data_IF_197328940234
#
_entry.id   IF_197328940234
#
_cell.length_a   1.000
_cell.length_b   1.000
_cell.length_c   1.000
_cell.angle_alpha   90.00
_cell.angle_beta   90.00
_cell.angle_gamma   90.00
#
_symmetry.space_group_name_H-M   'P 1'
#
loop_
_entity.id
_entity.type
_entity.pdbx_description
1 polymer ?
#
# COMPACT_ATOMS: atom_id res chain seq x y z
N UNK A 1 43.25 29.52 25.59
CA UNK A 1 43.28 28.24 26.09
C UNK A 1 42.41 26.99 25.78
N UNK A 2 41.89 26.38 24.57
CA UNK A 2 41.30 25.48 24.26
C UNK A 2 41.60 24.62 25.33
N UNK A 3 40.28 24.37 26.13
CA UNK A 3 39.97 23.42 27.24
C UNK A 3 40.63 21.76 26.83
N UNK A 4 41.41 21.14 27.91
CA UNK A 4 41.59 19.59 27.96
C UNK A 4 40.42 18.80 26.52
N UNK A 5 41.25 18.03 25.66
CA UNK A 5 40.42 17.30 25.26
C UNK A 5 40.74 15.98 25.89
N UNK A 6 39.03 15.86 26.60
CA UNK A 6 38.75 14.33 27.13
C UNK A 6 38.57 12.87 26.68
N UNK A 7 39.68 13.23 25.50
CA UNK A 7 39.73 11.86 24.44
C UNK A 7 40.40 10.36 25.03
N UNK A 8 39.99 9.26 25.23
CA UNK A 8 40.66 8.18 25.71
C UNK A 8 40.52 7.15 24.86
N UNK A 9 41.82 6.63 24.31
CA UNK A 9 41.87 5.47 23.44
C UNK A 9 41.89 4.85 24.15
N UNK A 10 40.81 3.54 23.53
CA UNK A 10 40.37 2.24 24.29
C UNK A 10 40.75 1.05 23.74
N UNK A 11 41.39 -0.15 23.61
CA UNK A 11 41.62 -1.38 22.97
C UNK A 11 40.42 -2.10 23.40
N UNK A 12 39.82 -2.83 22.57
CA UNK A 12 39.22 -3.97 23.06
C UNK A 12 39.18 -5.46 22.58
N UNK A 13 38.63 -6.14 22.58
CA UNK A 13 39.04 -7.74 22.33
C UNK A 13 38.57 -7.69 21.41
N UNK A 14 39.26 -8.42 20.26
CA UNK A 14 39.07 -8.64 18.49
C UNK A 14 38.07 -9.96 18.85
N UNK A 15 36.92 -10.16 18.83
CA UNK A 15 35.69 -10.82 19.03
C UNK A 15 34.94 -10.47 18.21
N UNK A 16 34.48 -10.85 16.85
CA UNK A 16 33.24 -10.48 16.37
C UNK A 16 31.39 -10.92 17.19
N UNK A 17 30.89 -9.96 17.16
CA UNK A 17 30.85 -8.73 16.80
C UNK A 17 31.10 -7.97 17.73
N UNK A 18 31.71 -7.48 18.49
CA UNK A 18 32.36 -6.51 19.42
C UNK A 18 32.67 -5.04 18.86
N UNK A 19 32.36 -5.09 17.50
CA UNK A 19 32.26 -3.32 16.94
C UNK A 19 30.89 -3.03 16.88
N UNK A 20 29.31 -4.49 16.92
CA UNK A 20 28.12 -3.70 17.17
C UNK A 20 27.72 -2.92 18.02
N UNK A 21 27.12 -1.98 17.30
CA UNK A 21 26.76 -0.51 18.46
C UNK A 21 26.40 -0.65 20.43
N UNK A 22 25.76 -1.83 20.31
CA UNK A 22 25.08 -2.18 21.41
C UNK A 22 26.04 -3.26 22.43
N UNK A 23 27.01 -3.65 21.59
CA UNK A 23 27.97 -4.92 21.71
C UNK A 23 29.27 -3.76 22.47
N UNK A 24 29.77 -2.85 21.55
CA UNK A 24 30.43 -1.93 22.18
C UNK A 24 30.20 -1.00 23.06
N UNK A 25 29.34 -0.83 23.57
CA UNK A 25 28.42 0.39 24.55
C UNK A 25 28.38 -0.90 25.94
N UNK A 26 28.07 -1.80 25.67
CA UNK A 26 28.04 -2.79 26.92
C UNK A 26 29.49 -3.11 27.46
N UNK A 27 30.26 -3.40 26.36
CA UNK A 27 31.90 -3.59 26.71
C UNK A 27 32.52 -2.87 26.97
N UNK A 28 32.41 -1.22 26.62
CA UNK A 28 33.52 0.04 27.25
C UNK A 28 32.43 0.57 28.62
N UNK A 29 31.35 0.23 28.64
CA UNK A 29 30.67 0.43 29.82
C UNK A 29 30.04 0.07 30.71
N UNK A 30 29.89 -1.20 30.04
CA UNK A 30 29.14 -2.14 31.43
C UNK A 30 27.30 -1.67 31.53
N UNK A 31 26.96 -0.98 30.60
CA UNK A 31 25.93 -0.82 30.68
C UNK A 31 25.22 -1.57 29.28
N UNK A 32 23.96 -1.59 29.09
CA UNK A 32 23.41 -2.39 28.37
C UNK A 32 21.84 -1.05 27.66
N UNK A 33 21.73 -1.63 26.03
CA UNK A 33 21.02 -0.63 25.37
C UNK A 33 19.61 -1.48 25.48
N UNK A 34 18.39 -0.63 25.77
CA UNK A 34 17.35 -1.63 26.14
C UNK A 34 16.95 -2.04 24.90
N UNK A 35 15.84 -3.09 24.83
CA UNK A 35 14.97 -3.75 23.57
C UNK A 35 14.56 -2.80 23.03
N UNK A 36 14.26 -2.62 22.03
CA UNK A 36 13.53 -1.22 21.01
C UNK A 36 14.09 0.16 21.24
N UNK A 37 14.80 0.23 22.41
CA UNK A 37 15.44 1.42 22.68
C UNK A 37 16.94 2.08 21.79
N UNK A 38 17.11 2.95 21.95
CA UNK A 38 18.20 3.67 21.37
C UNK A 38 19.04 3.84 22.24
N UNK A 39 21.10 4.38 22.04
CA UNK A 39 21.37 4.55 22.86
C UNK A 39 21.70 5.60 23.57
N UNK A 40 20.95 7.09 22.70
CA UNK A 40 20.69 7.94 23.34
C UNK A 40 19.66 8.03 24.75
N UNK A 41 19.16 7.35 24.84
CA UNK A 41 18.53 7.11 26.25
C UNK A 41 19.30 6.55 27.37
N UNK A 42 20.29 6.01 27.35
CA UNK A 42 21.42 5.85 28.06
C UNK A 42 22.60 7.60 28.28
N UNK A 43 22.25 8.10 27.18
CA UNK A 43 22.69 9.29 27.14
C UNK A 43 24.38 9.18 26.67
N UNK A 44 24.22 8.09 25.53
CA UNK A 44 25.44 7.20 24.86
C UNK A 44 25.39 7.70 23.78
N UNK A 45 26.18 7.96 23.04
CA UNK A 45 26.04 8.75 20.87
C UNK A 45 27.36 7.66 20.92
N UNK A 46 27.00 6.90 19.83
CA UNK A 46 27.99 5.99 19.22
C UNK A 46 28.08 6.22 17.82
N UNK A 47 29.23 7.04 17.51
CA UNK A 47 29.79 7.35 15.72
C UNK A 47 30.91 6.18 15.34
N UNK A 48 30.73 6.09 14.14
CA UNK A 48 31.52 5.10 12.97
C UNK A 48 32.56 6.19 12.81
N UNK A 49 33.92 5.77 13.21
CA UNK A 49 35.41 6.92 12.86
C UNK A 49 34.70 7.20 11.39
N UNK A 50 34.46 6.91 9.83
CA UNK A 50 34.29 7.79 8.80
C UNK A 50 32.58 8.63 8.96
N UNK A 51 31.99 8.31 9.53
CA UNK A 51 30.97 9.63 10.24
C UNK A 51 31.22 10.51 10.77
N UNK A 52 32.30 10.42 11.70
CA UNK A 52 33.14 11.22 12.41
C UNK A 52 33.85 12.42 11.07
N UNK A 53 34.62 11.88 10.71
CA UNK A 53 35.16 12.53 9.55
C UNK A 53 34.37 12.77 8.37
N UNK A 54 33.28 12.59 7.87
CA UNK A 54 32.33 12.94 7.10
C UNK A 54 31.33 14.62 7.89
N UNK A 55 31.28 14.47 9.02
CA UNK A 55 30.53 15.37 10.36
C UNK A 55 31.72 16.96 9.88
N UNK A 56 33.03 16.11 10.05
CA UNK A 56 34.20 17.36 9.98
C UNK A 56 34.69 18.14 8.77
N UNK A 57 34.63 17.56 7.27
CA UNK A 57 34.60 17.76 6.05
C UNK A 57 33.27 18.56 5.68
N UNK A 58 32.14 18.31 6.49
CA UNK A 58 30.73 19.54 5.91
C UNK A 58 30.92 20.21 6.54
N UNK A 59 31.38 20.26 7.82
CA UNK A 59 31.58 21.95 8.79
C UNK A 59 32.87 22.20 8.79
N UNK A 60 33.60 21.97 8.69
CA UNK A 60 34.83 22.71 8.18
C UNK A 60 35.54 23.29 6.62
N UNK A 61 35.37 22.12 5.98
CA UNK A 61 35.63 22.45 4.63
C UNK A 61 34.22 22.78 3.72
N UNK A 62 32.94 22.77 4.07
CA UNK A 62 31.56 22.90 3.67
C UNK A 62 31.44 21.54 2.31
N UNK A 63 32.30 20.42 2.23
CA UNK A 63 32.26 19.36 1.39
C UNK A 63 31.35 18.21 2.42
N UNK A 64 30.34 18.50 1.10
CA UNK A 64 28.58 17.20 1.59
C UNK A 64 29.61 15.83 1.38
N UNK A 65 28.92 14.76 1.72
CA UNK A 65 28.98 13.68 1.81
C UNK A 65 29.15 13.06 0.37
N UNK A 66 30.32 13.41 -0.88
CA UNK A 66 30.12 13.07 -1.56
C UNK A 66 31.33 11.94 -2.28
N UNK A 67 31.70 10.98 -1.11
CA UNK A 67 33.16 9.75 -1.41
C UNK A 67 32.78 9.43 -0.37
N UNK A 68 33.42 7.62 -0.53
CA UNK A 68 33.42 7.26 0.91
C UNK A 68 34.61 6.59 0.37
N UNK A 69 35.69 5.99 2.08
CA UNK A 69 36.12 4.87 1.82
C UNK A 69 35.91 3.43 2.03
N UNK A 70 35.79 2.90 0.76
CA UNK A 70 35.43 1.79 0.51
C UNK A 70 36.68 0.51 0.36
N UNK A 71 36.47 -0.61 1.21
CA UNK A 71 37.45 -1.68 0.80
C UNK A 71 36.94 -2.69 -0.49
N UNK A 72 37.70 -2.65 -1.15
CA UNK A 72 37.93 -3.77 -2.14
C UNK A 72 38.64 -5.17 -2.30
N UNK A 73 38.15 -6.21 -2.09
CA UNK A 73 38.71 -7.51 -1.47
C UNK A 73 38.54 -8.87 -2.10
N UNK A 74 38.95 -9.98 -1.80
CA UNK A 74 38.80 -11.40 -1.86
C UNK A 74 39.58 -12.03 -3.30
N UNK A 75 39.46 -13.33 -2.76
CA UNK A 75 40.57 -14.06 -3.70
C UNK A 75 40.64 -13.68 -4.88
N UNK A 76 39.52 -13.48 -5.82
CA UNK A 76 39.01 -13.03 -7.39
C UNK A 76 39.66 -11.41 -7.16
N UNK A 77 40.54 -10.68 -6.87
CA UNK A 77 40.89 -9.40 -6.74
C UNK A 77 42.16 -10.11 -6.78
N UNK A 78 42.87 -8.82 -7.64
CA UNK A 78 44.48 -9.28 -8.05
C UNK A 78 44.77 -8.01 -6.95
N UNK A 79 44.23 -6.89 -6.70
CA UNK A 79 45.06 -6.10 -5.61
C UNK A 79 44.06 -5.41 -5.06
N UNK A 80 44.22 -6.38 -3.69
CA UNK A 80 42.85 -5.86 -2.45
C UNK A 80 43.30 -4.71 -1.98
N UNK A 81 42.48 -3.63 -1.96
CA UNK A 81 42.61 -2.29 -1.15
C UNK A 81 41.91 -1.37 -0.59
N UNK A 82 42.12 -0.18 0.04
CA UNK A 82 40.56 0.72 0.46
C UNK A 82 41.10 1.69 -0.80
N UNK A 83 39.80 2.26 -1.44
CA UNK A 83 39.79 3.41 -1.99
C UNK A 83 38.93 4.54 -1.86
N UNK A 84 39.02 6.05 -2.09
CA UNK A 84 37.78 6.43 -1.74
C UNK A 84 37.41 6.71 -3.38
N UNK A 85 35.60 6.21 -3.26
CA UNK A 85 34.64 5.98 -3.98
C UNK A 85 33.99 7.20 -3.97
N UNK A 86 33.76 8.02 -5.40
CA UNK A 86 32.66 8.37 -5.49
C UNK A 86 30.81 8.04 -4.90
N UNK A 87 30.35 8.32 -4.54
CA UNK A 87 28.86 7.86 -4.29
C UNK A 87 28.41 7.99 -5.65
N UNK A 88 27.72 7.08 -5.95
CA UNK A 88 27.29 6.84 -7.00
C UNK A 88 27.86 5.52 -9.00
N UNK A 89 29.21 5.10 -8.07
CA UNK A 89 30.25 4.91 -8.61
C UNK A 89 29.35 3.50 -8.97
N UNK A 90 29.66 2.89 -10.30
CA UNK A 90 28.97 1.62 -10.37
C UNK A 90 29.81 0.44 -9.44
N UNK A 91 29.95 -0.37 -8.95
CA UNK A 91 30.56 -1.39 -8.92
C UNK A 91 31.63 -2.58 -9.44
N UNK A 92 31.21 -2.22 -10.74
CA UNK A 92 31.82 -2.89 -11.42
C UNK A 92 33.12 -2.16 -12.14
N UNK A 93 32.84 -0.27 -11.76
CA UNK A 93 34.25 -0.02 -11.95
C UNK A 93 35.44 0.31 -11.16
N UNK A 94 34.69 -0.28 -10.15
CA UNK A 94 35.93 -0.42 -8.67
C UNK A 94 36.49 -1.88 -8.67
N UNK A 95 36.05 -2.67 -9.70
CA UNK A 95 35.96 -4.31 -9.73
C UNK A 95 37.42 -4.14 -10.93
N UNK A 96 36.72 -3.57 -12.23
CA UNK A 96 37.68 -3.29 -13.00
C UNK A 96 38.95 -2.57 -12.39
N UNK A 97 38.92 -1.67 -11.92
CA UNK A 97 40.22 -0.83 -11.35
C UNK A 97 41.16 -1.98 -10.57
N UNK A 98 40.64 -2.85 -9.47
CA UNK A 98 41.02 -3.78 -8.50
C UNK A 98 41.80 -4.91 -9.33
N UNK A 99 41.30 -4.88 -10.60
CA UNK A 99 41.99 -5.86 -11.64
C UNK A 99 41.03 -7.75 -11.13
N UNK A 100 39.70 -7.02 -11.12
CA UNK A 100 38.91 -8.32 -10.73
C UNK A 100 38.69 -9.78 -12.02
N UNK A 101 39.71 -10.57 -11.54
CA UNK A 101 39.91 -11.93 -12.63
C UNK A 101 38.61 -12.89 -12.39
N UNK A 102 37.31 -12.47 -13.21
CA UNK A 102 36.51 -13.86 -13.30
C UNK A 102 37.32 -14.99 -13.74
N UNK A 103 36.45 -16.10 -13.08
CA UNK A 103 37.09 -17.08 -13.58
C UNK A 103 36.51 -17.72 -14.94
N UNK A 104 36.76 -17.11 -16.21
CA UNK A 104 36.87 -17.74 -17.10
C UNK A 104 36.81 -19.05 -17.87
N UNK A 105 36.48 -20.19 -16.91
CA UNK A 105 36.13 -21.26 -17.35
C UNK A 105 35.21 -21.78 -18.53
N UNK A 106 36.50 -21.45 -19.79
CA UNK A 106 35.13 -21.68 -21.25
C UNK A 106 34.29 -22.90 -21.21
N UNK A 107 34.44 -23.75 -20.41
CA UNK A 107 33.63 -24.51 -20.06
C UNK A 107 32.48 -24.27 -19.32
N UNK A 108 32.76 -23.46 -18.41
CA UNK A 108 31.84 -23.05 -17.32
C UNK A 108 30.70 -21.93 -17.88
N UNK A 109 31.08 -21.28 -19.04
CA UNK A 109 30.12 -20.62 -19.80
C UNK A 109 29.54 -21.57 -20.61
N UNK A 110 29.90 -22.42 -20.82
CA UNK A 110 28.52 -23.42 -22.01
C UNK A 110 27.50 -24.19 -20.79
N UNK A 111 28.16 -24.32 -19.98
CA UNK A 111 27.15 -25.22 -18.97
C UNK A 111 26.49 -24.26 -17.93
N UNK A 112 26.22 -22.80 -17.94
CA UNK A 112 25.37 -22.06 -17.56
C UNK A 112 25.88 -21.96 -15.59
N UNK A 113 27.00 -22.08 -15.54
CA UNK A 113 27.78 -21.96 -14.14
C UNK A 113 27.54 -20.26 -13.72
N UNK A 114 26.93 -20.27 -12.23
CA UNK A 114 26.44 -18.85 -11.70
C UNK A 114 27.73 -17.64 -12.03
N UNK A 115 27.29 -16.83 -12.00
CA UNK A 115 28.25 -15.52 -12.13
C UNK A 115 29.44 -15.37 -10.87
N UNK A 116 30.25 -15.51 -10.68
CA UNK A 116 31.15 -15.11 -9.28
C UNK A 116 29.98 -14.06 -8.44
N UNK A 117 29.91 -14.44 -7.52
CA UNK A 117 29.47 -13.97 -6.28
C UNK A 117 29.68 -12.56 -6.05
N UNK A 118 29.44 -11.78 -6.05
CA UNK A 118 29.65 -10.04 -5.74
C UNK A 118 28.86 -10.07 -4.46
N UNK A 119 29.66 -9.54 -3.01
CA UNK A 119 29.14 -8.99 -1.83
C UNK A 119 29.02 -7.78 -1.34
N UNK A 120 28.17 -6.93 -1.25
CA UNK A 120 28.52 -5.77 -0.98
C UNK A 120 28.20 -5.90 0.96
N UNK A 121 29.64 -5.34 1.35
CA UNK A 121 29.48 -5.44 2.93
C UNK A 121 30.67 -6.86 3.10
N UNK A 122 30.72 -7.27 4.52
CA UNK A 122 31.26 -8.33 4.86
C UNK A 122 31.11 -9.46 4.54
N UNK A 123 31.56 -10.56 4.65
CA UNK A 123 31.17 -11.67 4.28
C UNK A 123 30.00 -12.60 5.40
N UNK A 124 29.55 -12.11 6.73
CA UNK A 124 28.49 -12.77 7.39
C UNK A 124 27.58 -11.34 6.97
N UNK A 125 27.61 -10.46 7.28
CA UNK A 125 26.08 -9.27 6.99
C UNK A 125 26.23 -8.79 5.79
N UNK A 126 26.86 -9.33 4.80
CA UNK A 126 27.09 -8.94 3.37
C UNK A 126 25.85 -9.29 2.83
N UNK A 127 25.65 -8.51 1.58
CA UNK A 127 24.09 -9.41 0.82
C UNK A 127 25.12 -9.31 -0.59
N UNK A 128 24.48 -10.71 -1.52
CA UNK A 128 24.89 -10.46 -2.65
C UNK A 128 24.52 -9.35 -3.97
N UNK A 129 25.10 -9.14 -4.68
CA UNK A 129 24.21 -7.89 -5.82
C UNK A 129 24.14 -9.02 -6.73
N UNK A 130 22.75 -8.17 -7.55
CA UNK A 130 22.02 -8.87 -8.32
C UNK A 130 22.74 -8.49 -9.75
N UNK A 131 23.51 -7.20 -9.72
CA UNK A 131 24.34 -6.74 -10.68
C UNK A 131 25.34 -5.93 -10.22
N UNK A 132 27.06 -5.90 -10.80
CA UNK A 132 27.70 -5.37 -10.80
C UNK A 132 27.48 -4.01 -11.63
N UNK A 133 26.67 -3.44 -12.26
CA UNK A 133 26.50 -2.21 -12.24
C UNK A 133 25.74 -1.07 -10.86
N UNK A 134 25.18 -1.58 -9.99
CA UNK A 134 24.32 -1.24 -8.96
C UNK A 134 25.37 -0.08 -8.20
N UNK A 135 25.26 1.37 -8.05
CA UNK A 135 26.54 2.47 -7.51
C UNK A 135 26.94 1.94 -6.13
N UNK A 136 27.63 2.10 -5.96
CA UNK A 136 28.25 2.58 -4.50
C UNK A 136 27.49 3.04 -3.47
N UNK A 137 27.23 3.54 -2.41
CA UNK A 137 25.96 4.18 -1.36
C UNK A 137 26.79 4.44 -0.58
N UNK A 138 26.51 5.74 0.33
CA UNK A 138 27.08 5.71 1.61
C UNK A 138 27.18 4.70 2.40
N UNK A 139 26.49 3.39 2.52
CA UNK A 139 26.46 2.00 3.47
C UNK A 139 27.29 1.45 2.92
N UNK A 140 28.20 1.68 1.86
CA UNK A 140 28.91 0.46 0.71
C UNK A 140 30.38 0.67 1.30
N UNK A 141 31.03 0.05 2.54
CA UNK A 141 32.11 -0.26 3.16
C UNK A 141 32.96 -0.72 2.63
N UNK A 142 32.51 -1.83 2.07
CA UNK A 142 33.20 -3.43 1.98
C UNK A 142 32.48 -3.76 0.02
N UNK A 143 33.31 -4.19 -0.73
CA UNK A 143 32.72 -4.67 -2.04
C UNK A 143 34.09 -6.28 -1.90
N UNK A 144 33.20 -7.84 -1.59
CA UNK A 144 33.89 -8.59 -1.35
C UNK A 144 33.55 -9.40 -2.74
N UNK A 145 35.00 -9.98 -3.43
CA UNK A 145 34.73 -10.66 -4.56
C UNK A 145 35.48 -12.07 -4.08
N UNK A 146 34.29 -12.29 -3.41
CA UNK A 146 35.33 -14.12 -2.83
C UNK A 146 35.57 -15.70 -4.03
N UNK A 147 36.85 -16.33 -3.99
CA UNK A 147 36.57 -17.33 -4.69
C UNK A 147 35.82 -18.40 -3.84
N UNK A 148 35.15 -19.49 -4.20
CA UNK A 148 34.93 -20.55 -4.14
C UNK A 148 34.96 -21.18 -3.12
N UNK A 149 36.62 -21.37 -3.09
CA UNK A 149 37.35 -21.77 -2.19
C UNK A 149 37.01 -20.84 -0.81
N UNK A 150 37.39 -19.28 -0.66
CA UNK A 150 36.99 -18.72 0.15
C UNK A 150 35.79 -18.54 1.20
N UNK A 151 34.74 -18.84 -0.08
CA UNK A 151 33.02 -18.19 0.65
C UNK A 151 32.57 -19.87 -0.13
N UNK A 152 32.46 -20.74 0.51
CA UNK A 152 31.59 -21.92 -0.57
C UNK A 152 30.31 -21.38 -0.48
N UNK A 153 29.85 -22.20 -1.39
CA UNK A 153 28.06 -22.17 -2.02
C UNK A 153 27.80 -23.00 -0.58
N UNK A 154 26.70 -22.24 0.11
CA UNK A 154 26.27 -23.25 1.17
C UNK A 154 25.83 -24.47 0.92
N UNK A 155 26.22 -25.30 1.53
CA UNK A 155 25.77 -27.09 0.56
C UNK A 155 23.98 -27.07 1.30
N UNK A 156 23.55 -27.77 0.71
CA UNK A 156 22.14 -28.34 0.57
C UNK A 156 21.74 -27.87 2.50
N UNK A 157 21.32 -27.13 2.69
CA UNK A 157 21.16 -27.24 4.25
C UNK A 157 20.62 -28.52 5.07
N UNK A 158 21.22 -29.33 5.75
CA UNK A 158 20.96 -30.29 6.30
C UNK A 158 19.70 -29.69 7.62
N UNK A 159 19.50 -30.91 7.82
CA UNK A 159 18.25 -31.14 9.44
C UNK A 159 18.34 -30.64 10.38
N UNK A 160 18.38 -29.41 11.44
CA UNK A 160 19.12 -29.14 12.13
C UNK A 160 19.05 -30.11 13.02
N UNK A 161 20.31 -30.85 14.12
CA UNK A 161 20.82 -31.72 14.87
C UNK A 161 20.28 -31.25 16.52
N UNK A 162 19.80 -29.78 16.43
CA UNK A 162 19.76 -29.18 18.15
C UNK A 162 20.78 -29.30 18.79
N UNK A 163 21.95 -29.29 18.10
CA UNK A 163 23.17 -29.13 19.18
C UNK A 163 23.72 -27.54 20.11
N UNK A 164 22.64 -26.52 19.90
CA UNK A 164 22.70 -25.80 20.85
C UNK A 164 23.49 -24.28 20.45
N UNK A 165 24.94 -24.51 19.89
CA UNK A 165 25.53 -23.52 19.37
C UNK A 165 25.60 -22.59 18.84
N UNK A 166 24.20 -22.02 18.36
CA UNK A 166 23.61 -20.94 17.55
C UNK A 166 23.12 -20.19 18.74
N UNK A 167 22.92 -20.87 20.00
CA UNK A 167 22.52 -19.80 20.89
C UNK A 167 23.52 -19.20 21.84
N UNK A 168 24.64 -20.34 22.12
CA UNK A 168 25.95 -19.80 22.78
C UNK A 168 26.87 -18.85 21.82
N UNK A 169 26.77 -18.76 20.65
CA UNK A 169 27.39 -17.84 20.06
C UNK A 169 26.10 -16.83 19.74
N UNK A 170 24.94 -16.65 20.31
CA UNK A 170 25.08 -15.24 19.57
C UNK A 170 25.13 -13.93 20.54
N UNK A 171 25.06 -13.06 20.19
CA UNK A 171 25.68 -11.72 20.59
C UNK A 171 24.56 -10.68 21.57
N UNK A 172 23.72 -11.17 21.13
CA UNK A 172 21.91 -10.55 22.05
C UNK A 172 21.35 -11.72 22.87
N UNK A 173 21.96 -12.74 22.85
CA UNK A 173 21.43 -14.11 24.15
C UNK A 173 19.92 -14.61 23.63
N UNK A 174 19.74 -14.31 22.35
CA UNK A 174 18.02 -15.07 21.56
C UNK A 174 18.35 -16.24 21.72
N UNK A 175 17.69 -16.68 21.24
CA UNK A 175 16.78 -18.16 21.12
C UNK A 175 16.85 -18.57 19.63
N UNK A 176 17.99 -18.55 18.75
CA UNK A 176 18.24 -19.02 17.32
C UNK A 176 17.23 -20.03 17.01
N UNK A 177 17.64 -21.01 17.65
CA UNK A 177 16.56 -22.47 17.22
C UNK A 177 15.61 -22.42 16.90
N UNK A 178 15.07 -21.32 18.32
CA UNK A 178 13.22 -21.63 18.33
C UNK A 178 12.59 -20.20 17.35
N UNK A 179 13.17 -19.70 17.04
CA UNK A 179 13.82 -18.61 15.77
C UNK A 179 13.25 -19.00 14.82
N UNK A 180 14.51 -20.07 14.23
CA UNK A 180 14.37 -20.22 13.53
C UNK A 180 12.86 -21.35 13.02
N UNK A 181 12.96 -22.29 13.70
CA UNK A 181 11.73 -23.16 13.44
C UNK A 181 10.28 -22.18 13.00
N UNK A 182 9.71 -21.06 14.09
CA UNK A 182 8.88 -20.11 13.66
C UNK A 182 8.79 -19.55 12.60
N UNK A 183 10.26 -19.29 12.25
CA UNK A 183 10.26 -17.99 11.04
C UNK A 183 9.97 -18.93 9.74
N UNK A 184 10.75 -20.39 9.96
CA UNK A 184 10.54 -21.40 8.68
C UNK A 184 9.23 -21.86 8.61
N UNK A 185 8.33 -22.09 9.45
CA UNK A 185 6.78 -22.38 9.55
C UNK A 185 6.30 -21.46 9.25
N UNK A 186 6.37 -20.03 9.19
CA UNK A 186 5.62 -18.73 8.64
C UNK A 186 4.76 -18.66 10.30
N UNK A 187 5.32 -19.21 11.35
CA UNK A 187 4.45 -18.20 12.81
C UNK A 187 4.95 -17.19 13.25
N UNK A 188 4.49 -16.26 12.29
CA UNK A 188 5.36 -14.36 13.00
C UNK A 188 4.89 -13.67 14.52
N UNK A 189 4.00 -13.96 14.63
CA UNK A 189 3.68 -14.05 15.88
C UNK A 189 3.92 -14.07 16.93
N UNK A 190 4.52 -15.52 16.76
CA UNK A 190 5.59 -16.38 17.68
C UNK A 190 6.80 -15.86 17.63
N UNK A 191 7.50 -15.63 16.26
CA UNK A 191 8.78 -14.95 16.11
C UNK A 191 8.67 -13.82 17.03
N UNK A 192 8.03 -12.68 16.82
CA UNK A 192 7.38 -11.78 17.85
C UNK A 192 7.70 -11.71 19.16
N UNK A 193 7.00 -12.99 19.78
CA UNK A 193 6.83 -13.12 21.27
C UNK A 193 8.43 -13.44 21.34
N UNK A 194 9.12 -14.35 20.82
CA UNK A 194 10.81 -14.37 21.16
C UNK A 194 11.80 -13.25 20.58
N UNK A 195 11.06 -12.16 20.74
CA UNK A 195 12.06 -10.94 20.27
C UNK A 195 12.82 -11.14 19.00
N UNK A 196 12.39 -11.33 17.75
CA UNK A 196 13.03 -11.22 16.63
C UNK A 196 13.65 -9.76 16.39
N UNK A 197 12.73 -9.22 16.27
CA UNK A 197 12.91 -7.93 16.44
C UNK A 197 14.63 -7.16 16.90
N UNK A 198 15.08 -7.78 18.00
CA UNK A 198 16.71 -7.92 18.20
C UNK A 198 17.38 -8.41 18.12
N UNK A 199 17.09 -9.36 16.82
CA UNK A 199 18.01 -9.74 16.59
C UNK A 199 18.63 -8.98 15.65
N UNK A 200 20.24 -9.03 15.91
CA UNK A 200 21.11 -7.79 15.36
C UNK A 200 21.41 -8.30 13.48
N UNK A 201 20.99 -9.51 13.10
CA UNK A 201 21.36 -10.10 12.07
C UNK A 201 22.88 -10.12 11.71
N UNK A 202 23.72 -10.69 12.23
CA UNK A 202 25.44 -10.64 12.59
C UNK A 202 25.57 -11.74 11.88
N UNK A 203 24.98 -12.79 11.42
CA UNK A 203 25.29 -14.33 11.20
C UNK A 203 26.27 -15.01 12.21
N UNK A 204 26.43 -14.80 13.25
CA UNK A 204 27.28 -15.53 14.29
C UNK A 204 26.25 -17.10 14.17
N UNK A 205 25.97 -17.29 14.48
CA UNK A 205 24.56 -18.31 14.46
C UNK A 205 24.60 -19.44 13.45
N UNK A 206 24.58 -18.64 12.20
CA UNK A 206 24.70 -19.36 10.85
C UNK A 206 26.18 -19.85 10.57
N UNK A 207 27.54 -19.13 11.06
CA UNK A 207 28.35 -19.71 10.83
C UNK A 207 28.51 -20.90 11.78
N UNK A 208 28.12 -21.03 12.89
CA UNK A 208 28.72 -21.88 13.49
C UNK A 208 27.99 -23.15 13.73
N UNK A 209 26.69 -22.61 12.99
CA UNK A 209 25.95 -23.98 12.71
C UNK A 209 26.53 -25.30 11.75
N UNK A 210 26.67 -26.45 12.38
CA UNK A 210 27.32 -27.78 11.91
C UNK A 210 26.02 -28.06 10.87
N UNK A 211 25.41 -27.76 10.57
CA UNK A 211 23.85 -28.57 9.52
C UNK A 211 24.56 -26.70 8.72
N UNK A 212 25.01 -26.10 8.63
CA UNK A 212 24.84 -25.31 7.45
C UNK A 212 23.66 -24.45 7.45
N UNK A 213 22.70 -24.65 8.02
CA UNK A 213 21.51 -23.82 8.27
C UNK A 213 21.53 -22.30 8.02
N UNK A 214 21.09 -21.25 6.83
CA UNK A 214 21.25 -20.23 7.14
C UNK A 214 20.40 -19.45 7.38
N UNK A 215 20.41 -18.96 9.15
CA UNK A 215 19.71 -19.25 10.12
C UNK A 215 18.95 -17.60 9.69
N UNK A 216 20.42 -17.04 9.44
CA UNK A 216 20.16 -15.17 9.22
C UNK A 216 19.10 -14.71 8.19
N UNK A 217 18.63 -15.65 6.48
CA UNK A 217 18.04 -15.79 5.46
C UNK A 217 16.66 -15.49 6.02
N UNK A 218 16.72 -16.77 7.16
CA UNK A 218 14.91 -16.89 7.38
C UNK A 218 14.35 -16.03 8.46
N UNK A 219 15.50 -15.11 9.29
CA UNK A 219 15.18 -14.50 10.06
C UNK A 219 14.79 -12.66 9.51
N UNK A 220 16.00 -12.64 8.37
CA UNK A 220 15.53 -11.25 7.62
C UNK A 220 14.06 -11.49 6.73
N UNK A 221 13.73 -12.66 6.32
CA UNK A 221 12.40 -12.89 5.44
C UNK A 221 11.42 -12.21 6.51
N UNK A 222 11.62 -13.62 7.87
CA UNK A 222 10.51 -13.17 9.17
C UNK A 222 10.35 -11.55 9.20
N UNK A 223 11.05 -11.09 9.47
CA UNK A 223 11.20 -9.51 9.76
C UNK A 223 10.46 -8.69 8.87
N UNK A 224 10.65 -9.12 7.58
CA UNK A 224 10.24 -8.46 6.08
C UNK A 224 8.70 -8.65 6.18
N UNK A 225 8.63 -9.82 6.94
CA UNK A 225 7.16 -10.38 6.70
C UNK A 225 6.41 -9.42 7.70
N UNK A 226 6.72 -9.35 8.80
CA UNK A 226 6.44 -8.76 10.08
C UNK A 226 6.13 -7.25 9.48
N UNK A 227 7.36 -6.59 8.84
CA UNK A 227 7.05 -5.25 8.69
C UNK A 227 5.99 -4.85 7.12
N UNK A 228 6.03 -5.82 6.67
CA UNK A 228 4.96 -5.65 5.64
C UNK A 228 3.48 -5.66 6.04
N UNK A 229 2.91 -6.92 7.38
CA UNK A 229 1.78 -6.90 8.15
C UNK A 229 1.36 -5.74 8.56
N UNK A 230 2.29 -5.18 9.44
CA UNK A 230 2.06 -4.05 10.27
C UNK A 230 1.74 -3.08 9.22
N UNK A 231 2.55 -2.73 8.25
CA UNK A 231 2.46 -1.89 7.42
C UNK A 231 0.90 -1.41 6.61
N UNK A 232 0.92 -3.03 6.48
CA UNK A 232 -0.87 -2.97 6.00
C UNK A 232 -1.74 -3.10 7.00
N UNK A 233 -1.51 -3.23 8.04
CA UNK A 233 -2.33 -2.83 9.78
C UNK A 233 -2.41 -1.48 9.92
N UNK A 234 -1.44 -0.62 9.97
CA UNK A 234 -1.22 0.87 10.00
C UNK A 234 -2.48 0.91 8.76
N UNK A 235 -1.83 0.85 7.40
CA UNK A 235 -2.93 1.64 6.72
C UNK A 235 -4.35 1.50 6.61
N UNK A 236 -4.66 0.08 7.16
CA UNK A 236 -6.13 -0.41 7.43
C UNK A 236 -6.82 0.54 8.76
N UNK A 237 -5.52 0.98 10.01
CA UNK A 237 -6.19 1.88 10.86
C UNK A 237 -6.43 2.84 9.98
N UNK A 238 -5.23 3.81 9.73
CA UNK A 238 -5.26 5.19 8.82
C UNK A 238 -6.74 5.22 8.18
N UNK A 239 -7.22 3.88 7.26
CA UNK A 239 -8.37 4.47 6.85
C UNK A 239 -9.40 4.33 7.50
N UNK A 240 -9.52 3.51 8.42
CA UNK A 240 -10.20 3.47 9.21
C UNK A 240 -10.82 4.64 10.43
N UNK A 241 -10.43 5.21 10.51
CA UNK A 241 -9.72 6.43 11.53
C UNK A 241 -10.37 7.37 10.61
N UNK A 242 -10.03 7.49 9.40
CA UNK A 242 -10.16 8.84 8.01
C UNK A 242 -11.76 8.44 8.06
N UNK A 243 -12.32 7.27 7.88
CA UNK A 243 -13.56 6.64 7.48
C UNK A 243 -14.71 7.57 8.37
N UNK A 244 -14.23 7.46 10.19
CA UNK A 244 -14.74 7.76 11.53
C UNK A 244 -14.85 8.70 11.12
N UNK A 245 -13.75 9.67 10.96
CA UNK A 245 -13.54 11.38 10.91
C UNK A 245 -14.71 11.63 10.11
N UNK A 246 -14.55 10.95 8.77
CA UNK A 246 -16.10 11.24 8.14
C UNK A 246 -17.42 11.08 8.30
N UNK A 247 -17.71 10.48 8.81
CA UNK A 247 -18.81 9.37 9.46
C UNK A 247 -19.23 10.84 10.42
N UNK A 248 -18.36 10.93 11.55
CA UNK A 248 -18.48 11.74 12.57
C UNK A 248 -19.15 13.15 12.39
N UNK A 249 -18.35 13.90 11.18
CA UNK A 249 -18.67 14.90 9.86
C UNK A 249 -19.94 14.86 9.55
N UNK A 250 -20.20 14.11 8.93
CA UNK A 250 -22.01 14.01 8.35
C UNK A 250 -23.20 13.44 9.32
N UNK A 251 -22.61 12.65 10.71
CA UNK A 251 -23.61 12.77 11.72
C UNK A 251 -24.22 14.08 12.16
N UNK A 252 -22.71 14.77 12.67
CA UNK A 252 -23.29 16.23 12.74
C UNK A 252 -23.83 17.18 12.05
N UNK A 253 -23.14 17.24 10.82
CA UNK A 253 -24.33 18.02 9.51
C UNK A 253 -26.00 17.50 9.44
N UNK A 254 -25.96 16.35 9.34
CA UNK A 254 -27.34 16.05 9.49
C UNK A 254 -28.05 16.78 11.16
N UNK A 255 -27.54 16.20 11.88
CA UNK A 255 -27.70 16.43 13.24
C UNK A 255 -28.51 17.73 13.29
N UNK A 256 -27.52 18.73 13.00
CA UNK A 256 -27.70 20.52 12.37
C UNK A 256 -28.69 20.70 11.69
N UNK A 257 -28.90 20.04 10.36
CA UNK A 257 -29.89 20.36 9.43
C UNK A 257 -31.02 19.31 10.86
N UNK A 258 -30.92 18.67 10.70
CA UNK A 258 -32.70 18.12 11.99
C UNK A 258 -32.87 19.09 12.83
N UNK A 259 -31.90 19.68 14.06
CA UNK A 259 -32.46 21.00 14.28
C UNK A 259 -32.49 22.01 14.25
N UNK A 260 -31.94 22.44 12.90
CA UNK A 260 -32.61 23.59 12.30
C UNK A 260 -34.24 23.38 11.70
N UNK A 261 -34.54 22.26 11.30
CA UNK A 261 -36.17 21.72 10.96
C UNK A 261 -36.73 21.66 11.73
N UNK A 262 -36.54 21.34 13.19
CA UNK A 262 -37.28 21.23 14.14
C UNK A 262 -37.52 22.51 14.70
N UNK A 263 -36.37 23.81 14.60
CA UNK A 263 -36.58 24.47 15.28
C UNK A 263 -37.21 25.87 14.14
N UNK A 264 -37.46 25.38 13.04
CA UNK A 264 -37.80 26.42 12.42
C UNK A 264 -39.89 25.69 11.92
N UNK A 265 -40.09 24.69 12.74
CA UNK A 265 -41.09 24.18 12.75
C UNK A 265 -41.64 24.53 14.03
N UNK A 266 -41.54 24.08 15.18
CA UNK A 266 -42.00 24.75 16.54
C UNK A 266 -41.89 26.37 16.58
N UNK A 267 -41.03 27.00 15.56
CA UNK A 267 -41.42 28.51 15.11
C UNK A 267 -42.48 28.88 14.37
N UNK A 268 -42.76 27.99 13.43
CA UNK A 268 -43.77 27.99 12.85
C UNK A 268 -45.42 27.10 13.13
N UNK A 269 -45.16 26.37 14.49
CA UNK A 269 -46.33 26.53 15.05
C UNK A 269 -46.65 27.20 16.12
N UNK A 270 -45.86 27.88 16.73
CA UNK A 270 -45.68 29.36 17.46
C UNK A 270 -46.19 30.15 16.76
N UNK A 271 -45.84 30.86 15.40
CA UNK A 271 -46.59 31.58 14.59
C UNK A 271 -47.78 31.77 14.26
N UNK A 272 -48.47 30.06 13.65
CA UNK A 272 -49.56 29.89 13.74
C UNK A 272 -50.37 29.50 14.73
N UNK A 273 -49.85 29.53 16.09
CA UNK A 273 -50.83 29.58 17.33
C UNK A 273 -50.87 31.07 17.78
N UNK A 274 -49.40 31.99 17.56
CA UNK A 274 -50.00 33.37 17.60
C UNK A 274 -50.92 34.12 16.54
N UNK A 275 -51.33 33.40 15.35
CA UNK A 275 -52.22 34.42 14.05
C UNK A 275 -53.56 33.51 14.69
N UNK A 276 -53.56 32.34 15.24
CA UNK A 276 -54.78 31.62 15.56
C UNK A 276 -55.55 32.77 16.97
N UNK A 277 -54.37 32.93 17.93
CA UNK A 277 -54.93 33.88 19.19
C UNK A 277 -54.91 35.29 18.66
N UNK A 278 -54.08 35.97 17.39
CA UNK A 278 -54.70 36.99 17.00
C UNK A 278 -55.97 37.14 16.10
N UNK A 279 -56.22 35.93 15.28
CA UNK A 279 -57.86 36.05 14.90
C UNK A 279 -58.52 35.78 15.54
N UNK A 280 -59.04 34.67 16.78
CA UNK A 280 -59.67 34.49 18.31
C UNK A 280 -60.02 36.18 18.62
N UNK A 281 -59.19 36.83 18.95
CA UNK A 281 -59.07 38.09 19.44
C UNK A 281 -59.78 39.32 18.67
N UNK A 282 -59.63 39.40 17.12
CA UNK A 282 -60.34 39.81 16.21
C UNK A 282 -62.11 39.61 15.92
N UNK A 283 -61.88 38.32 16.24
CA UNK A 283 -63.66 37.81 15.97
C UNK A 283 -63.87 38.24 17.18
N UNK A 284 -63.44 38.33 18.19
CA UNK A 284 -64.15 38.64 19.60
C UNK A 284 -64.12 40.24 19.74
N UNK A 285 -62.99 41.00 18.86
CA UNK A 285 -63.38 42.40 18.46
C UNK A 285 -64.09 42.78 17.49
N UNK A 286 -64.84 41.96 16.69
CA UNK A 286 -65.59 42.30 15.74
C UNK A 286 -67.32 41.66 15.95
N UNK A 287 -67.07 40.82 17.11
CA UNK A 287 -68.84 40.11 17.57
C UNK A 287 -69.00 41.78 18.62
N UNK A 288 -68.55 43.29 18.72
CA UNK A 288 -68.81 44.08 19.70
C UNK A 288 -69.29 45.07 18.63
N UNK A 289 -69.12 45.12 17.18
CA UNK A 289 -69.13 46.13 16.48
C UNK A 289 -70.09 45.00 14.87
N UNK A 290 -71.09 45.32 15.03
CA UNK A 290 -72.44 44.47 14.14
C UNK A 290 -72.22 45.69 12.71
N UNK A 291 -72.11 44.89 11.57
CA UNK A 291 -72.91 44.62 10.97
C UNK A 291 -73.16 43.95 9.42
N UNK A 292 -74.13 43.27 8.86
CA UNK A 292 -74.39 42.01 7.74
C UNK A 292 -74.17 42.02 6.43
N UNK A 293 -73.72 41.14 6.25
CA UNK A 293 -74.47 40.66 4.75
C UNK A 293 -73.18 39.76 3.83
N UNK A 294 -73.57 38.53 3.79
CA UNK A 294 -73.69 37.31 2.66
C UNK A 294 -72.73 37.12 1.81
N UNK A 295 -71.82 35.38 1.60
CA UNK A 295 -71.82 34.62 1.19
C UNK A 295 -70.76 34.78 -0.23
N UNK A 296 -69.85 34.31 -0.68
CA UNK A 296 -69.43 33.56 -1.47
C UNK A 296 -67.88 32.75 -1.02
N UNK A 297 -68.41 31.38 -1.71
CA UNK A 297 -67.73 29.81 -1.46
C UNK A 297 -65.81 30.00 -1.54
N UNK A 298 -65.35 29.22 -0.19
CA UNK A 298 -63.91 29.00 -0.62
C UNK A 298 -62.85 28.04 -1.35
N UNK A 299 -61.56 28.92 -0.86
CA UNK A 299 -60.36 28.57 -2.21
C UNK A 299 -60.05 27.32 -1.23
N UNK A 300 -59.99 26.39 -2.70
CA UNK A 300 -59.92 24.70 -2.85
C UNK A 300 -58.68 24.90 -2.02
N UNK A 301 -58.45 23.63 -1.53
CA UNK A 301 -57.69 22.87 -0.88
C UNK A 301 -56.30 22.65 -2.31
N UNK A 302 -54.57 23.37 -2.07
CA UNK A 302 -54.09 22.90 -2.76
C UNK A 302 -53.46 21.82 -2.60
N UNK A 303 -53.42 20.96 -3.29
CA UNK A 303 -52.76 18.85 -2.72
C UNK A 303 -51.84 19.49 -3.30
N UNK A 304 -50.79 18.60 -2.51
CA UNK A 304 -49.30 18.79 -3.06
C UNK A 304 -48.69 17.44 -4.59
N UNK A 305 -48.59 18.83 -5.47
CA UNK A 305 -48.71 17.82 -6.81
C UNK A 305 -47.18 16.93 -6.86
N UNK A 306 -47.53 15.92 -7.36
CA UNK A 306 -46.38 14.76 -7.75
C UNK A 306 -45.32 15.00 -8.22
N UNK A 307 -44.21 14.89 -8.07
CA UNK A 307 -42.98 15.31 -8.77
C UNK A 307 -42.82 15.19 -10.64
N UNK A 308 -42.81 15.84 -10.69
CA UNK A 308 -42.62 15.95 -12.38
C UNK A 308 -41.68 14.94 -13.03
N UNK A 309 -41.62 13.60 -12.98
CA UNK A 309 -40.21 12.99 -13.72
C UNK A 309 -40.14 13.40 -14.89
N UNK A 310 -41.01 14.26 -15.82
CA UNK A 310 -40.53 14.31 -16.72
C UNK A 310 -39.26 15.54 -16.84
N UNK A 311 -39.61 16.49 -15.97
CA UNK A 311 -38.90 17.93 -15.53
C UNK A 311 -37.50 17.16 -15.20
N UNK A 312 -37.50 15.92 -14.20
CA UNK A 312 -35.94 15.65 -13.65
C UNK A 312 -35.20 15.14 -14.91
N UNK A 313 -35.98 14.13 -15.60
CA UNK A 313 -35.78 13.81 -16.86
C UNK A 313 -34.71 14.72 -17.79
N UNK A 314 -35.72 15.94 -18.31
CA UNK A 314 -35.24 17.15 -18.98
C UNK A 314 -33.70 17.59 -18.37
N UNK A 315 -33.95 17.86 -17.10
CA UNK A 315 -32.89 18.18 -15.98
C UNK A 315 -31.48 17.35 -16.36
N UNK A 316 -31.95 15.90 -16.25
CA UNK A 316 -30.56 14.94 -16.16
C UNK A 316 -30.02 14.84 -17.61
N UNK A 317 -30.87 15.37 -18.84
CA UNK A 317 -30.41 15.07 -20.16
C UNK A 317 -29.52 16.39 -20.52
N UNK A 318 -29.94 17.54 -19.64
CA UNK A 318 -29.11 18.92 -19.89
C UNK A 318 -27.89 18.32 -19.79
N UNK A 319 -28.03 18.39 -18.14
CA UNK A 319 -26.96 17.96 -17.07
C UNK A 319 -25.76 16.88 -18.11
N UNK A 320 -26.17 16.37 -18.22
CA UNK A 320 -25.30 14.93 -19.31
C UNK A 320 -24.91 15.70 -20.91
N UNK A 321 -25.24 16.52 -21.16
CA UNK A 321 -25.07 17.10 -22.37
C UNK A 321 -24.01 18.32 -22.06
N UNK A 322 -24.22 18.90 -20.95
CA UNK A 322 -23.47 20.13 -20.36
C UNK A 322 -22.17 19.00 -19.80
N UNK A 323 -22.29 17.90 -19.33
CA UNK A 323 -20.81 17.12 -18.89
C UNK A 323 -19.97 16.62 -20.56
N UNK A 324 -20.52 16.32 -20.63
CA UNK A 324 -19.62 16.13 -22.68
C UNK A 324 -19.17 17.59 -23.09
N UNK A 325 -20.15 18.66 -23.05
CA UNK A 325 -19.80 19.89 -23.74
C UNK A 325 -18.06 19.92 -22.95
N UNK A 326 -18.05 19.95 -21.53
CA UNK A 326 -17.01 19.88 -20.60
C UNK A 326 -15.87 18.71 -21.02
N UNK A 327 -16.35 17.90 -21.23
CA UNK A 327 -15.22 16.33 -21.77
C UNK A 327 -14.70 17.08 -23.07
N UNK A 328 -15.56 17.33 -23.98
CA UNK A 328 -14.64 17.88 -25.02
C UNK A 328 -13.81 18.96 -25.09
N UNK A 329 -14.38 19.51 -24.30
CA UNK A 329 -13.30 20.63 -23.76
C UNK A 329 -11.80 20.85 -23.28
N UNK A 330 -12.22 19.22 -22.32
CA UNK A 330 -10.91 19.00 -21.80
C UNK A 330 -10.04 18.34 -22.61
N UNK A 331 -10.32 17.74 -23.22
CA UNK A 331 -9.89 16.72 -24.76
C UNK A 331 -9.01 17.85 -25.63
N UNK A 332 -10.02 18.78 -25.96
CA UNK A 332 -8.99 19.83 -26.95
C UNK A 332 -8.30 20.69 -26.32
N UNK A 333 -8.41 20.82 -25.41
CA UNK A 333 -6.62 21.39 -24.37
C UNK A 333 -6.06 20.45 -24.00
N UNK A 334 -6.22 19.15 -24.12
CA UNK A 334 -4.89 18.08 -23.90
C UNK A 334 -4.61 18.18 -25.59
N UNK A 335 -5.22 17.97 -25.91
CA UNK A 335 -4.91 17.77 -28.10
C UNK A 335 -3.74 18.95 -28.42
N UNK A 336 -4.43 20.36 -28.01
CA UNK A 336 -3.45 21.42 -27.84
C UNK A 336 -2.23 21.73 -27.28
N UNK A 337 -2.14 20.93 -26.24
CA UNK A 337 -0.62 20.58 -25.25
C UNK A 337 0.23 19.81 -26.07
N UNK A 338 -0.89 18.66 -26.29
CA UNK A 338 0.58 17.56 -27.04
C UNK A 338 0.72 17.95 -28.60
N UNK A 339 0.00 19.01 -29.21
CA UNK A 339 0.62 19.71 -30.39
C UNK A 339 1.85 20.70 -30.67
N UNK A 340 2.26 21.04 -29.24
CA UNK A 340 3.50 22.12 -29.09
C UNK A 340 4.15 22.22 -27.75
N UNK A 341 5.34 21.02 -28.28
CA UNK A 341 6.17 20.86 -27.60
C UNK A 341 7.38 21.84 -26.52
N UNK A 342 7.54 23.05 -27.48
CA UNK A 342 8.57 23.59 -27.48
C UNK A 342 9.02 25.28 -26.89
N UNK A 343 7.94 25.74 -25.98
CA UNK A 343 7.57 27.21 -25.67
C UNK A 343 7.75 26.57 -23.71
N UNK A 344 9.01 26.80 -22.92
CA UNK A 344 9.26 26.44 -21.96
C UNK A 344 8.43 27.88 -20.62
N UNK A 345 7.93 28.49 -21.73
CA UNK A 345 7.38 30.00 -20.86
C UNK A 345 5.24 29.69 -20.71
N UNK A 346 4.60 28.61 -21.33
CA UNK A 346 3.49 28.64 -21.66
C UNK A 346 2.42 27.64 -20.74
N UNK A 347 3.82 26.53 -20.37
CA UNK A 347 3.35 25.43 -19.68
C UNK A 347 2.21 25.40 -18.29
N UNK A 348 2.85 26.60 -17.53
CA UNK A 348 2.21 26.89 -16.05
C UNK A 348 0.59 27.13 -16.25
N UNK A 349 0.62 28.22 -17.45
CA UNK A 349 -0.64 28.70 -17.66
C UNK A 349 -1.33 27.26 -18.28
N UNK A 350 -1.52 26.76 -19.00
CA UNK A 350 -2.04 25.52 -19.57
C UNK A 350 -2.72 24.30 -18.73
N UNK A 351 -1.48 24.08 -17.48
CA UNK A 351 -1.69 22.90 -16.75
C UNK A 351 -2.59 23.36 -15.61
N UNK A 352 -2.70 24.82 -15.18
CA UNK A 352 -3.58 25.30 -14.08
C UNK A 352 -5.24 25.95 -14.82
N UNK A 353 -4.97 25.81 -16.00
CA UNK A 353 -6.58 26.18 -16.89
C UNK A 353 -7.08 24.61 -16.62
N UNK A 354 -6.02 23.24 -17.19
CA UNK A 354 -6.36 22.01 -17.29
C UNK A 354 -7.21 21.40 -16.01
N UNK A 355 -5.94 21.91 -14.83
CA UNK A 355 -6.98 21.16 -13.35
C UNK A 355 -7.83 21.91 -13.23
N UNK A 356 -8.53 23.44 -13.31
CA UNK A 356 -9.49 23.95 -13.17
C UNK A 356 -10.86 23.15 -13.94
N UNK A 357 -10.65 23.43 -15.33
CA UNK A 357 -11.30 22.37 -15.92
C UNK A 357 -11.50 20.53 -15.59
N UNK A 358 -10.91 19.92 -15.38
CA UNK A 358 -11.12 18.85 -14.32
C UNK A 358 -11.76 18.70 -12.97
N UNK A 359 -11.54 20.63 -12.28
CA UNK A 359 -12.59 20.18 -11.32
C UNK A 359 -14.12 20.70 -11.48
N UNK A 360 -14.05 21.32 -13.08
CA UNK A 360 -15.58 21.52 -12.90
C UNK A 360 -16.24 20.35 -13.66
N UNK A 361 -15.45 19.47 -14.16
CA UNK A 361 -15.97 17.95 -14.83
C UNK A 361 -16.08 17.09 -13.56
N UNK A 362 -15.34 17.26 -13.03
CA UNK A 362 -15.93 16.58 -11.27
C UNK A 362 -17.18 17.25 -10.77
N UNK A 363 -17.18 18.05 -10.77
CA UNK A 363 -18.27 18.61 -9.92
C UNK A 363 -20.06 18.79 -11.08
N UNK A 364 -19.63 18.76 -12.10
CA UNK A 364 -21.34 18.61 -13.23
C UNK A 364 -21.22 16.88 -13.31
N UNK A 365 -20.01 15.76 -13.05
CA UNK A 365 -19.40 14.64 -12.67
C UNK A 365 -21.33 14.28 -11.67
N UNK A 366 -20.79 14.68 -10.56
CA UNK A 366 -21.26 14.28 -9.16
C UNK A 366 -22.84 15.24 -9.24
N UNK A 367 -23.01 16.18 -10.01
CA UNK A 367 -24.67 16.83 -10.56
C UNK A 367 -25.40 16.00 -11.49
N UNK A 368 -24.68 15.08 -11.99
CA UNK A 368 -25.15 14.20 -13.08
C UNK A 368 -25.93 12.75 -12.79
N UNK A 369 -24.87 12.38 -11.57
CA UNK A 369 -25.15 11.33 -10.19
C UNK A 369 -26.60 11.86 -9.58
N UNK A 370 -26.10 12.93 -9.23
CA UNK A 370 -27.33 12.71 -8.06
C UNK A 370 -28.92 12.90 -8.52
N UNK A 371 -28.86 13.48 -9.80
CA UNK A 371 -29.91 13.94 -11.17
C UNK A 371 -30.52 12.16 -11.22
N UNK A 372 -29.78 11.59 -11.58
CA UNK A 372 -29.91 9.67 -11.64
C UNK A 372 -30.50 9.30 -10.76
N UNK A 373 -29.73 9.44 -9.71
CA UNK A 373 -30.54 8.79 -8.26
C UNK A 373 -31.39 9.58 -8.07
N UNK A 374 -32.37 10.47 -8.23
CA UNK A 374 -33.46 11.20 -8.22
C UNK A 374 -34.28 10.67 -9.23
N UNK A 375 -34.09 10.83 -10.39
CA UNK A 375 -34.83 9.98 -11.40
C UNK A 375 -35.26 8.73 -11.06
N UNK A 376 -33.92 7.50 -10.50
CA UNK A 376 -34.38 6.60 -10.31
C UNK A 376 -35.00 6.23 -8.92
N UNK A 377 -35.04 7.07 -7.93
CA UNK A 377 -35.84 7.40 -7.18
C UNK A 377 -37.54 7.31 -7.01
N UNK A 378 -37.86 8.71 -8.29
CA UNK A 378 -38.85 9.18 -8.90
C UNK A 378 -39.62 7.99 -9.81
N UNK A 379 -38.86 7.06 -10.00
CA UNK A 379 -39.17 5.70 -10.78
C UNK A 379 -39.51 4.65 -10.10
N UNK A 380 -38.65 4.48 -8.64
CA UNK A 380 -39.29 3.96 -7.62
C UNK A 380 -40.80 3.93 -7.16
N UNK A 381 -41.03 5.51 -7.06
CA UNK A 381 -42.12 5.59 -6.06
C UNK A 381 -42.89 5.78 -7.04
N UNK A 382 -43.15 5.55 -8.35
CA UNK A 382 -44.08 4.58 -9.08
C UNK A 382 -44.93 3.49 -8.95
N UNK A 383 -46.34 3.23 -8.86
CA UNK A 383 -46.43 1.85 -8.08
C UNK A 383 -46.44 0.39 -8.55
N UNK A 384 -45.62 -0.28 -8.37
CA UNK A 384 -44.96 -1.32 -8.52
C UNK A 384 -46.08 -2.57 -8.47
N UNK A 385 -46.79 -3.08 -9.44
CA UNK A 385 -47.35 -4.34 -9.66
C UNK A 385 -45.75 -5.53 -9.56
N UNK A 386 -46.77 -6.57 -8.61
CA UNK A 386 -45.69 -7.72 -8.40
C UNK A 386 -44.92 -8.12 -9.57
N UNK A 387 -43.56 -8.41 -10.40
CA UNK A 387 -43.12 -8.57 -10.99
C UNK A 387 -43.18 -10.26 -10.67
N UNK A 388 -43.80 -11.05 -11.16
CA UNK A 388 -43.65 -12.85 -11.87
C UNK A 388 -42.62 -12.94 -12.30
N UNK A 389 -41.49 -13.82 -12.17
CA UNK A 389 -40.64 -14.36 -13.70
C UNK A 389 -40.83 -14.47 -14.18
N UNK A 390 -40.75 -13.96 -15.23
CA UNK A 390 -41.39 -14.69 -16.89
C UNK A 390 -40.56 -15.51 -16.90
N UNK A 391 -41.10 -16.55 -17.80
CA UNK A 391 -40.14 -17.86 -18.88
C UNK A 391 -39.01 -17.17 -19.75
N UNK A 392 -39.58 -15.31 -20.48
CA UNK A 392 -37.93 -15.09 -21.15
C UNK A 392 -37.38 -14.57 -20.33
N UNK A 393 -37.15 -14.42 -19.22
CA UNK A 393 -35.99 -14.01 -18.09
C UNK A 393 -35.46 -15.47 -17.75
N UNK A 394 -35.78 -16.57 -17.84
CA UNK A 394 -34.84 -17.57 -17.21
C UNK A 394 -34.28 -18.21 -18.80
N UNK A 395 -34.67 -17.84 -20.04
CA UNK A 395 -34.39 -18.22 -21.02
C UNK A 395 -32.94 -17.02 -21.45
N UNK A 396 -33.13 -15.79 -21.10
CA UNK A 396 -32.04 -15.10 -21.27
C UNK A 396 -30.47 -15.50 -20.17
N UNK A 397 -31.37 -16.06 -19.00
CA UNK A 397 -30.37 -16.69 -18.08
C UNK A 397 -29.68 -17.74 -18.61
N UNK A 398 -30.32 -18.66 -19.48
CA UNK A 398 -29.82 -19.48 -20.15
C UNK A 398 -28.84 -19.67 -21.36
N UNK A 399 -29.07 -18.66 -22.06
CA UNK A 399 -28.01 -17.92 -23.30
C UNK A 399 -27.28 -17.57 -22.86
N UNK A 400 -27.23 -16.78 -21.18
CA UNK A 400 -26.04 -15.52 -20.74
C UNK A 400 -25.05 -16.41 -20.29
N UNK A 401 -25.50 -17.56 -19.83
CA UNK A 401 -24.52 -18.81 -19.22
C UNK A 401 -24.02 -19.89 -20.00
N UNK A 402 -24.88 -20.15 -21.18
CA UNK A 402 -24.04 -20.46 -22.32
C UNK A 402 -23.07 -19.86 -23.33
N UNK A 403 -23.05 -18.59 -23.43
CA UNK A 403 -22.07 -18.03 -23.70
C UNK A 403 -20.80 -17.29 -23.00
N UNK A 404 -20.85 -17.93 -21.36
CA UNK A 404 -19.84 -17.99 -20.72
C UNK A 404 -19.02 -19.06 -19.95
N UNK A 405 -19.93 -20.14 -20.77
CA UNK A 405 -19.36 -21.29 -20.49
C UNK A 405 -18.78 -22.25 -21.73
N UNK A 406 -18.62 -21.35 -22.92
CA UNK A 406 -18.30 -21.56 -24.37
C UNK A 406 -16.50 -20.43 -24.35
N UNK A 407 -16.84 -19.33 -23.44
CA UNK A 407 -15.95 -18.58 -23.71
C UNK A 407 -14.78 -18.99 -22.18
N UNK A 408 -15.22 -19.94 -20.92
CA UNK A 408 -14.46 -20.58 -20.40
C UNK A 408 -13.68 -21.51 -21.12
N UNK A 409 -14.54 -22.35 -22.02
CA UNK A 409 -13.91 -23.62 -23.02
C UNK A 409 -12.79 -23.09 -23.20
N UNK A 410 -13.07 -22.04 -24.27
CA UNK A 410 -11.59 -21.59 -24.74
C UNK A 410 -10.90 -21.13 -24.25
N UNK A 411 -10.65 -21.13 -23.10
CA UNK A 411 -10.02 -20.25 -22.20
C UNK A 411 -9.10 -21.66 -21.62
N UNK A 412 -9.80 -22.65 -21.10
CA UNK A 412 -8.99 -23.91 -20.64
C UNK A 412 -8.10 -24.51 -21.85
N UNK A 413 -8.80 -24.79 -23.09
CA UNK A 413 -7.76 -25.27 -24.52
C UNK A 413 -6.70 -24.91 -24.31
N UNK A 414 -6.87 -23.23 -24.62
CA UNK A 414 -5.78 -22.48 -24.66
C UNK A 414 -4.76 -22.83 -23.92
N UNK A 415 -5.02 -22.80 -22.40
CA UNK A 415 -4.32 -23.01 -21.22
C UNK A 415 -3.67 -24.57 -21.20
N UNK A 416 -4.43 -25.33 -21.86
CA UNK A 416 -4.13 -27.05 -22.11
C UNK A 416 -2.52 -26.94 -22.95
N UNK A 417 -3.23 -25.98 -24.17
CA UNK A 417 -1.92 -25.92 -25.52
C UNK A 417 -0.72 -25.22 -25.02
N UNK A 418 -0.49 -24.17 -23.46
CA UNK A 418 0.23 -23.72 -22.82
C UNK A 418 1.15 -24.21 -21.68
N UNK A 419 0.51 -25.44 -21.29
CA UNK A 419 1.10 -26.20 -20.28
C UNK A 419 0.59 -25.29 -19.12
N UNK A 420 0.33 -24.98 -18.53
CA UNK A 420 -0.33 -23.75 -17.42
C UNK A 420 -0.70 -24.69 -16.52
N UNK A 421 0.44 -24.18 -15.24
CA UNK A 421 0.07 -25.01 -13.61
C UNK A 421 -1.35 -24.46 -13.44
N UNK A 422 -2.44 -23.68 -14.00
CA UNK A 422 -4.01 -23.18 -13.65
C UNK A 422 -4.76 -24.34 -14.01
N UNK A 423 -4.69 -25.35 -14.99
CA UNK A 423 -5.24 -26.02 -15.48
C UNK A 423 -6.40 -27.24 -14.75
N UNK A 424 -5.68 -27.34 -13.37
CA UNK A 424 -6.64 -27.50 -12.12
C UNK A 424 -8.30 -26.88 -12.19
N UNK A 425 -7.60 -25.42 -11.59
CA UNK A 425 -8.27 -24.60 -11.17
C UNK A 425 -9.24 -24.38 -12.20
N UNK A 426 -9.24 -23.76 -13.60
CA UNK A 426 -10.08 -23.93 -14.50
C UNK A 426 -11.31 -24.98 -14.72
N UNK A 427 -10.31 -25.67 -14.91
CA UNK A 427 -11.45 -27.45 -14.83
C UNK A 427 -12.50 -27.18 -13.69
N UNK A 428 -12.26 -26.90 -12.52
CA UNK A 428 -13.08 -26.58 -11.73
C UNK A 428 -13.97 -25.66 -12.01
N UNK A 429 -13.65 -24.39 -12.35
CA UNK A 429 -14.61 -23.86 -12.60
C UNK A 429 -15.61 -23.66 -13.96
N UNK A 430 -15.00 -24.58 -14.69
CA UNK A 430 -15.74 -25.02 -16.09
C UNK A 430 -17.04 -26.01 -15.26
N UNK A 431 -16.80 -27.00 -14.63
CA UNK A 431 -17.71 -27.93 -14.34
C UNK A 431 -19.12 -27.13 -13.10
N UNK A 432 -18.41 -26.16 -12.46
CA UNK A 432 -19.52 -25.18 -11.37
C UNK A 432 -20.02 -24.55 -12.55
N UNK A 433 -19.70 -23.67 -13.05
CA UNK A 433 -20.61 -23.62 -14.45
C UNK A 433 -21.34 -24.46 -15.21
N UNK A 434 -21.32 -25.53 -15.70
CA UNK A 434 -21.48 -26.92 -16.18
C UNK A 434 -23.03 -27.35 -15.34
N UNK A 435 -22.68 -27.29 -13.93
CA UNK A 435 -23.70 -27.83 -12.93
C UNK A 435 -24.57 -26.35 -12.94
N UNK A 436 -24.66 -25.00 -12.89
CA UNK A 436 -25.70 -23.93 -12.71
C UNK A 436 -26.30 -24.07 -14.21
N UNK A 437 -25.78 -24.49 -15.45
CA UNK A 437 -26.57 -24.72 -16.83
C UNK A 437 -27.23 -25.48 -16.58
N UNK A 438 -27.19 -26.68 -15.64
CA UNK A 438 -28.04 -27.77 -15.54
C UNK A 438 -29.28 -27.41 -14.62
N UNK A 439 -29.10 -26.50 -13.86
CA UNK A 439 -29.91 -26.36 -12.72
C UNK A 439 -31.19 -25.22 -13.35
N UNK A 440 -30.48 -23.99 -14.36
CA UNK A 440 -31.28 -23.38 -14.88
C UNK A 440 -32.17 -24.28 -16.29
N UNK A 441 -31.53 -25.35 -16.44
CA UNK A 441 -32.21 -26.04 -17.44
C UNK A 441 -33.22 -27.07 -16.88
N UNK A 442 -33.09 -27.43 -15.31
CA UNK A 442 -34.20 -27.70 -14.93
C UNK A 442 -35.26 -26.66 -14.18
N UNK A 443 -34.81 -25.48 -13.90
CA UNK A 443 -35.57 -24.95 -13.70
C UNK A 443 -36.72 -24.37 -15.22
N UNK A 444 -36.15 -23.93 -16.16
CA UNK A 444 -36.94 -23.84 -17.41
C UNK A 444 -37.98 -25.28 -17.87
N UNK A 445 -37.42 -26.26 -17.68
CA UNK A 445 -37.99 -27.80 -17.46
C UNK A 445 -39.38 -27.40 -16.73
N UNK A 446 -39.09 -27.33 -14.97
CA UNK A 446 -40.49 -27.24 -14.25
C UNK A 446 -40.97 -26.30 -14.55
N UNK A 447 -40.63 -24.96 -14.85
CA UNK A 447 -41.91 -24.13 -15.71
C UNK A 447 -42.38 -24.48 -16.63
N UNK A 448 -41.64 -25.14 -17.66
CA UNK A 448 -42.67 -25.87 -18.90
C UNK A 448 -43.70 -27.07 -18.38
N UNK A 449 -43.48 -27.97 -17.22
CA UNK A 449 -44.41 -28.51 -16.72
C UNK A 449 -45.12 -27.98 -16.12
N UNK A 450 -44.96 -26.86 -15.19
CA UNK A 450 -45.94 -25.94 -14.33
C UNK A 450 -46.72 -25.32 -15.47
N UNK A 451 -46.82 -25.30 -16.48
CA UNK A 451 -47.91 -24.53 -17.54
C UNK A 451 -48.52 -25.05 -18.61
N UNK A 452 -48.45 -26.86 -18.57
CA UNK A 452 -48.98 -27.57 -19.08
C UNK A 452 -50.41 -27.65 -18.53
#
# INVERSE_FOLDING_TARGET
>A
AHGEHHITVVTIPTKYPSGGEKQLIKILTGKEVPSSGIPAEIGIVCQNVGTCEAVYRAIAEGKPLISRITTITGDLIEQPQNVEALIGTPVKHLLDFAGFKQEKSVFQKFLGSPKPRIIMGGPMMGFTLSSDELPILKASNCILAPSPKELPANDIASACIRCGLCTVACPADLLPQQLYWFSKAGELDKAEQHNLADCIECGACSYVCPSQIPLVQYYRHAKGAIKEERAAQDKSNRSKIRFEARQHRLDREIAEKEAKRQARAAAAEKAQAAKKAAAAKAAEEAAKNGDTAIVGTPPTEAKPQPLDLEKLQKQLDAAQAGLKKSMDKVAEIKAAAEASPDAESDQDTVTEKLAVFEKAVATRRDKVKLLALQVAEAKKSAPVANKEVSRTDIEKKLRAQQDRIEKTQQRFQLAQEQGLETLPALQKGLDKQMQKLKELEQDLAQFDKAGS
#
